data_IF_163084716551
#
_entry.id   IF_163084716551
#
_cell.length_a   1.000
_cell.length_b   1.000
_cell.length_c   1.000
_cell.angle_alpha   90.00
_cell.angle_beta   90.00
_cell.angle_gamma   90.00
#
_symmetry.space_group_name_H-M   'P 1'
#
loop_
_entity.id
_entity.type
_entity.pdbx_description
1 polymer ?
#
# COMPACT_ATOMS: atom_id res chain seq x y z
N UNK A 1 -4.64 33.78 -6.50
CA UNK A 1 -4.14 32.79 -6.03
C UNK A 1 -5.27 31.75 -4.75
N UNK A 2 -5.67 30.55 -5.58
CA UNK A 2 -7.39 30.26 -5.26
C UNK A 2 -6.55 29.82 -3.61
N UNK A 3 -7.17 30.44 -2.56
CA UNK A 3 -6.92 30.16 -0.97
C UNK A 3 -7.62 28.83 -0.84
N UNK A 4 -6.85 27.62 -0.45
CA UNK A 4 -7.42 26.40 0.28
C UNK A 4 -7.35 26.66 1.97
N UNK A 5 -8.37 26.93 2.17
CA UNK A 5 -8.68 26.94 3.57
C UNK A 5 -8.58 26.08 4.46
N UNK A 6 -8.25 25.05 3.64
CA UNK A 6 -7.86 23.56 4.63
C UNK A 6 -6.00 23.56 4.62
N UNK A 7 -5.17 23.67 3.66
CA UNK A 7 -4.07 23.56 3.28
C UNK A 7 -2.97 24.90 3.73
N UNK A 8 -2.37 24.71 4.98
CA UNK A 8 -1.08 26.14 4.73
C UNK A 8 -0.54 26.46 3.92
N UNK A 9 0.00 25.37 2.96
CA UNK A 9 1.16 25.64 2.01
C UNK A 9 0.54 24.68 0.97
N UNK A 10 0.28 25.17 -0.06
CA UNK A 10 0.15 25.04 -1.68
C UNK A 10 0.66 23.10 -2.34
N UNK A 11 2.22 23.56 -1.54
CA UNK A 11 2.94 22.05 -1.58
C UNK A 11 2.42 21.13 -1.14
N UNK A 12 1.88 20.78 0.18
CA UNK A 12 0.88 20.07 0.85
C UNK A 12 0.64 18.98 0.06
N UNK A 13 -0.27 19.72 -1.14
CA UNK A 13 -1.07 18.97 -1.76
C UNK A 13 -0.06 17.83 -2.36
N UNK A 14 0.78 17.78 -2.75
CA UNK A 14 1.92 16.52 -3.17
C UNK A 14 1.60 15.30 -2.76
N UNK A 15 1.42 15.12 -1.22
CA UNK A 15 1.17 14.20 -0.43
C UNK A 15 -0.30 13.74 -0.56
N UNK A 16 -1.62 14.16 -1.10
CA UNK A 16 -2.40 13.32 -1.79
C UNK A 16 -2.15 11.98 -2.22
N UNK A 17 -1.44 11.85 -3.14
CA UNK A 17 -1.55 11.15 -4.54
C UNK A 17 -0.59 9.72 -3.58
N UNK A 18 0.53 10.22 -2.98
CA UNK A 18 1.10 9.18 -1.87
C UNK A 18 0.36 8.65 -1.19
N UNK A 19 -0.34 9.01 -0.15
CA UNK A 19 -1.46 8.40 0.79
C UNK A 19 -2.70 7.60 -0.05
N UNK A 20 -2.92 8.02 -1.32
CA UNK A 20 -4.04 7.13 -2.17
C UNK A 20 -3.23 6.16 -2.93
N UNK A 21 -2.34 5.82 -3.11
CA UNK A 21 -0.93 5.24 -3.92
C UNK A 21 -1.74 4.18 -2.22
N UNK A 22 -0.75 4.31 -1.40
CA UNK A 22 -0.24 3.26 0.04
C UNK A 22 -1.76 2.46 0.61
N UNK A 23 -2.48 3.20 0.71
CA UNK A 23 -3.79 2.35 0.97
C UNK A 23 -4.33 1.44 -0.50
N UNK A 24 -4.20 1.77 -1.74
CA UNK A 24 -4.65 1.07 -2.75
C UNK A 24 -3.86 -0.41 -2.84
N UNK A 25 -2.09 -0.17 -2.19
CA UNK A 25 -1.35 -1.01 -1.78
C UNK A 25 -1.35 -2.16 -0.97
N UNK A 26 -2.00 -1.55 0.37
CA UNK A 26 -2.26 -1.60 1.44
C UNK A 26 -3.72 -2.79 1.46
N UNK A 27 -4.65 -2.74 0.63
CA UNK A 27 -5.31 -3.38 0.46
C UNK A 27 -4.98 -4.48 -0.17
N UNK A 28 -4.24 -4.26 -1.42
CA UNK A 28 -3.36 -5.68 -1.66
C UNK A 28 -2.95 -6.32 -0.95
N UNK A 29 -1.89 -5.82 -0.15
CA UNK A 29 -0.86 -6.74 0.62
C UNK A 29 -2.24 -7.81 1.73
N UNK A 30 -3.15 -7.27 1.99
CA UNK A 30 -4.37 -7.43 3.04
C UNK A 30 -4.67 -8.69 2.30
N UNK A 31 -5.11 -8.92 1.11
CA UNK A 31 -6.00 -9.61 0.34
C UNK A 31 -4.74 -10.91 -0.02
N UNK A 32 -3.61 -10.64 -0.41
CA UNK A 32 -2.23 -11.68 -0.68
C UNK A 32 -2.22 -12.20 0.79
N UNK A 33 -2.16 -11.92 2.13
CA UNK A 33 -2.32 -12.34 2.95
C UNK A 33 -3.31 -13.12 3.40
N UNK A 34 -4.68 -13.24 3.19
CA UNK A 34 -6.01 -13.79 3.61
C UNK A 34 -5.27 -14.78 2.60
N UNK A 35 -5.00 -14.60 1.10
CA UNK A 35 -4.73 -15.95 0.31
C UNK A 35 -4.01 -17.04 0.55
N UNK A 36 -2.31 -16.20 1.29
CA UNK A 36 -1.89 -17.17 1.89
C UNK A 36 -2.35 -17.85 3.65
N UNK A 37 -3.04 -17.26 3.97
CA UNK A 37 -4.03 -18.02 5.60
C UNK A 37 -5.02 -19.06 4.85
N UNK A 38 -5.25 -18.90 4.09
CA UNK A 38 -6.08 -19.92 2.97
C UNK A 38 -5.52 -21.13 2.86
N UNK A 39 -3.75 -20.97 2.03
CA UNK A 39 -3.20 -21.86 1.51
C UNK A 39 -2.95 -22.65 2.63
N UNK A 40 -2.16 -22.24 3.80
CA UNK A 40 -1.98 -23.03 5.33
C UNK A 40 -3.02 -23.83 5.62
N UNK A 41 -4.14 -23.93 5.15
CA UNK A 41 -5.30 -24.85 5.63
C UNK A 41 -5.60 -25.65 4.35
N UNK A 42 -5.53 -25.08 3.24
CA UNK A 42 -6.09 -25.64 2.21
C UNK A 42 -5.12 -25.96 0.80
N UNK A 43 -3.99 -26.76 1.35
CA UNK A 43 -2.57 -26.29 0.53
C UNK A 43 -2.48 -26.24 -1.43
N UNK A 44 -3.66 -26.75 -1.76
CA UNK A 44 -3.51 -26.43 -3.34
C UNK A 44 -4.36 -25.46 -3.83
N UNK A 45 -4.92 -24.45 -3.12
CA UNK A 45 -5.93 -23.52 -3.42
C UNK A 45 -4.82 -22.57 -4.56
N UNK A 46 -5.42 -22.21 -4.94
CA UNK A 46 -4.67 -21.38 -6.55
C UNK A 46 -3.85 -22.17 -7.11
N UNK A 47 -2.74 -23.24 -6.77
CA UNK A 47 -2.37 -24.23 -7.44
C UNK A 47 -2.58 -24.46 -8.93
N UNK A 48 -2.39 -24.31 -10.29
CA UNK A 48 -0.30 -23.86 -10.39
C UNK A 48 -0.42 -22.59 -10.57
N UNK A 49 -1.80 -21.56 -10.43
CA UNK A 49 -1.85 -20.19 -11.49
C UNK A 49 -0.80 -19.21 -9.86
N UNK A 50 -1.20 -19.62 -8.85
CA UNK A 50 -0.42 -18.62 -7.55
C UNK A 50 -0.08 -19.34 -6.77
N UNK A 51 1.38 -19.82 -6.60
CA UNK A 51 1.84 -20.56 -5.42
C UNK A 51 2.20 -19.59 -4.16
N UNK A 52 2.47 -20.62 -3.04
CA UNK A 52 2.62 -20.06 -1.84
C UNK A 52 3.88 -19.20 -1.56
N UNK A 53 4.80 -19.40 -2.43
CA UNK A 53 5.76 -18.56 -2.31
C UNK A 53 5.74 -17.26 -3.18
N UNK A 54 4.81 -17.28 -4.29
CA UNK A 54 4.80 -15.79 -4.95
C UNK A 54 3.63 -15.13 -4.36
N UNK A 55 2.58 -15.81 -4.04
CA UNK A 55 1.98 -14.77 -2.80
C UNK A 55 2.33 -14.26 -1.33
N UNK A 56 3.37 -15.12 -0.95
CA UNK A 56 4.39 -14.49 0.11
C UNK A 56 5.20 -13.49 -0.35
N UNK A 57 5.82 -13.15 -1.50
CA UNK A 57 6.87 -12.29 -2.07
C UNK A 57 5.80 -10.85 -2.24
N UNK A 58 4.24 -11.31 -3.19
CA UNK A 58 3.53 -10.01 -2.85
C UNK A 58 3.34 -9.36 -2.03
N UNK A 59 2.88 -10.40 -0.89
CA UNK A 59 2.58 -9.43 0.27
C UNK A 59 3.72 -8.90 1.11
N UNK A 60 5.30 -9.45 1.19
CA UNK A 60 5.88 -8.76 1.57
C UNK A 60 6.63 -7.63 1.27
N UNK A 61 6.65 -7.49 -0.28
CA UNK A 61 7.02 -6.42 -1.08
C UNK A 61 6.13 -5.27 -1.06
N UNK A 62 4.50 -5.53 -0.83
CA UNK A 62 3.56 -5.15 -1.01
C UNK A 62 3.52 -4.13 0.44
N UNK A 63 4.12 -4.46 1.25
CA UNK A 63 4.19 -4.47 2.78
C UNK A 63 5.38 -3.16 2.67
N UNK A 64 6.20 -3.39 2.41
CA UNK A 64 7.75 -2.38 2.66
C UNK A 64 7.05 -1.29 1.16
N UNK A 65 6.29 -1.44 0.21
CA UNK A 65 6.37 -0.13 -0.37
C UNK A 65 5.37 0.47 -0.15
N UNK A 66 3.97 0.27 0.26
CA UNK A 66 2.94 0.88 0.44
C UNK A 66 3.40 2.09 1.73
N UNK A 67 4.59 1.18 2.75
CA UNK A 67 4.96 2.12 4.21
C UNK A 67 5.97 3.12 3.51
N UNK A 68 6.50 2.75 2.39
CA UNK A 68 7.69 3.63 1.73
C UNK A 68 6.55 4.91 0.81
N UNK A 69 5.42 4.50 0.49
CA UNK A 69 4.99 5.56 0.10
C UNK A 69 4.40 6.58 1.11
N UNK A 70 3.70 5.74 2.61
CA UNK A 70 3.06 6.84 3.69
C UNK A 70 4.27 7.47 4.11
N UNK A 71 5.56 7.30 4.34
CA UNK A 71 6.55 7.72 4.44
C UNK A 71 6.85 9.31 3.99
N UNK A 72 6.99 9.17 2.66
CA UNK A 72 6.87 10.17 1.94
C UNK A 72 5.91 10.78 1.70
N UNK A 73 4.68 10.33 1.53
CA UNK A 73 3.18 11.32 1.38
C UNK A 73 3.49 12.20 3.15
N UNK A 74 3.97 11.56 3.99
CA UNK A 74 4.15 12.37 5.57
C UNK A 74 4.65 13.38 5.05
N UNK A 75 6.39 13.17 4.57
CA UNK A 75 7.19 14.08 4.70
C UNK A 75 6.86 15.44 3.51
N UNK A 76 6.30 14.93 2.77
CA UNK A 76 5.00 16.07 1.33
C UNK A 76 4.53 16.73 2.48
N UNK A 77 3.98 16.08 3.16
CA UNK A 77 3.00 17.26 4.10
C UNK A 77 3.46 18.09 5.40
N UNK A 78 4.29 17.13 6.00
CA UNK A 78 4.58 17.77 7.50
C UNK A 78 6.07 18.92 7.23
N UNK A 79 6.94 18.92 6.02
CA UNK A 79 8.14 19.55 5.84
C UNK A 79 7.84 20.47 4.89
N UNK A 80 6.96 21.33 3.90
CA UNK A 80 6.04 21.45 3.11
C UNK A 80 6.85 22.81 2.35
#
# INVERSE_FOLDING_TARGET
MIHNPVLKYQSQAVAKPYFIAAIGLFIGQIVFGLVMGAQYIWGDFLFPAIPFNVARMVHTNLLIVWLLFAFMGSAYYLVP
#
